data_IF_746823250138
#
_entry.id   IF_746823250138
#
_cell.length_a   1.000
_cell.length_b   1.000
_cell.length_c   1.000
_cell.angle_alpha   90.00
_cell.angle_beta   90.00
_cell.angle_gamma   90.00
#
_symmetry.space_group_name_H-M   'P 1'
#
loop_
_entity.id
_entity.type
_entity.pdbx_description
1 polymer ?
#
# COMPACT_ATOMS: atom_id res chain seq x y z
N UNK A 1 29.64 -45.97 17.40
CA UNK A 1 29.67 -46.10 15.83
C UNK A 1 28.34 -44.92 15.67
N UNK A 2 27.61 -44.47 16.35
CA UNK A 2 26.59 -43.80 15.59
C UNK A 2 26.89 -42.12 15.85
N UNK A 3 27.43 -41.69 16.24
CA UNK A 3 28.39 -40.22 16.32
C UNK A 3 29.13 -40.44 15.03
N UNK A 4 29.65 -41.10 14.62
CA UNK A 4 30.69 -40.91 12.97
C UNK A 4 29.57 -40.99 12.04
N UNK A 5 28.41 -42.12 12.20
CA UNK A 5 27.50 -42.16 11.07
C UNK A 5 26.52 -40.79 11.22
N UNK A 6 26.39 -39.39 12.02
CA UNK A 6 25.86 -38.49 11.69
C UNK A 6 26.73 -37.61 11.44
N UNK A 7 28.11 -37.78 11.66
CA UNK A 7 29.38 -36.90 11.00
C UNK A 7 29.44 -36.71 9.74
N UNK A 8 29.32 -37.96 9.39
CA UNK A 8 29.12 -38.54 7.72
C UNK A 8 28.34 -37.97 6.65
N UNK A 9 26.92 -38.45 7.73
CA UNK A 9 25.58 -37.86 7.19
C UNK A 9 25.36 -36.40 6.51
N UNK A 10 25.70 -35.50 8.03
CA UNK A 10 25.74 -34.07 8.25
C UNK A 10 27.32 -33.66 7.20
N UNK A 11 28.04 -34.52 6.71
CA UNK A 11 29.25 -33.97 5.57
C UNK A 11 28.69 -34.29 4.25
N UNK A 12 28.06 -35.19 3.78
CA UNK A 12 27.15 -35.62 2.83
C UNK A 12 26.29 -34.59 2.40
N UNK A 13 25.56 -34.18 3.30
CA UNK A 13 24.02 -33.09 3.29
C UNK A 13 24.86 -32.17 2.86
N UNK A 14 26.19 -31.65 3.01
CA UNK A 14 26.90 -30.29 2.54
C UNK A 14 27.17 -30.31 1.23
N UNK A 15 27.55 -31.68 1.01
CA UNK A 15 28.36 -31.68 -0.38
C UNK A 15 27.32 -31.84 -1.73
N UNK A 16 27.85 -30.94 -2.61
CA UNK A 16 26.24 -30.06 -3.57
C UNK A 16 26.69 -31.30 -4.45
N UNK A 17 25.76 -32.65 -4.55
CA UNK A 17 25.47 -33.93 -5.31
C UNK A 17 26.10 -33.22 -6.68
N UNK A 18 25.67 -32.63 -6.79
CA UNK A 18 25.52 -31.79 -8.74
C UNK A 18 27.11 -31.93 -9.35
N UNK A 19 27.75 -30.86 -7.82
CA UNK A 19 29.39 -30.30 -7.86
C UNK A 19 30.54 -32.14 -8.23
N UNK A 20 29.36 -33.19 -7.46
CA UNK A 20 30.37 -34.69 -6.98
C UNK A 20 29.75 -35.16 -8.32
N UNK A 21 28.28 -35.20 -8.94
CA UNK A 21 28.18 -36.04 -10.09
C UNK A 21 28.91 -35.25 -11.59
N UNK A 22 29.23 -33.67 -11.50
CA UNK A 22 29.87 -33.29 -12.26
C UNK A 22 31.52 -33.65 -12.71
N UNK A 23 32.11 -33.39 -11.26
CA UNK A 23 33.00 -34.14 -11.28
C UNK A 23 33.74 -35.24 -11.38
N UNK A 24 32.78 -36.25 -11.32
CA UNK A 24 32.86 -37.67 -11.59
C UNK A 24 32.49 -37.67 -12.92
N UNK A 25 31.94 -37.32 -13.89
CA UNK A 25 31.55 -37.25 -15.25
C UNK A 25 32.77 -36.88 -15.62
N UNK A 26 33.16 -35.58 -15.53
CA UNK A 26 34.66 -35.41 -16.36
C UNK A 26 35.64 -36.45 -16.10
N UNK A 27 36.00 -36.61 -14.79
CA UNK A 27 36.88 -38.20 -15.00
C UNK A 27 36.77 -39.32 -15.37
N UNK A 28 35.59 -39.62 -15.33
CA UNK A 28 35.40 -40.68 -16.16
C UNK A 28 34.99 -40.44 -17.94
N UNK A 29 34.95 -39.08 -17.97
CA UNK A 29 34.56 -39.18 -19.85
C UNK A 29 36.14 -38.62 -20.06
N UNK A 30 36.83 -38.03 -19.34
CA UNK A 30 38.29 -38.24 -19.64
C UNK A 30 38.97 -39.49 -19.94
N UNK A 31 38.58 -40.46 -18.50
CA UNK A 31 39.08 -41.68 -19.04
C UNK A 31 38.28 -42.60 -20.26
N UNK A 32 37.61 -42.09 -20.49
CA UNK A 32 36.65 -43.00 -21.60
C UNK A 32 37.09 -42.41 -23.48
N UNK A 33 37.42 -40.64 -22.80
CA UNK A 33 38.08 -40.25 -24.10
C UNK A 33 39.26 -41.12 -24.84
N UNK A 34 40.31 -41.49 -23.96
CA UNK A 34 41.55 -42.35 -23.77
C UNK A 34 41.45 -43.90 -24.06
N UNK A 35 40.29 -44.44 -23.49
CA UNK A 35 40.41 -45.96 -23.64
C UNK A 35 38.64 -45.86 -24.02
N UNK A 36 38.53 -45.75 -25.08
CA UNK A 36 37.27 -45.86 -25.92
C UNK A 36 36.52 -47.21 -25.70
N UNK A 37 37.42 -48.25 -25.60
CA UNK A 37 36.50 -49.55 -25.19
C UNK A 37 36.07 -49.65 -24.02
N UNK A 38 35.96 -49.17 -23.27
CA UNK A 38 35.27 -49.20 -21.46
C UNK A 38 33.99 -48.58 -21.31
N UNK A 39 33.14 -50.00 -21.85
CA UNK A 39 31.60 -49.64 -21.38
C UNK A 39 30.86 -49.24 -20.67
N UNK A 40 31.81 -49.48 -19.29
CA UNK A 40 31.51 -49.11 -18.15
C UNK A 40 31.94 -47.26 -18.02
N UNK A 41 32.48 -47.40 -18.21
CA UNK A 41 33.18 -45.75 -18.00
C UNK A 41 32.17 -44.74 -19.09
N UNK A 42 31.68 -45.12 -20.21
CA UNK A 42 30.75 -44.60 -21.66
C UNK A 42 29.07 -44.50 -20.29
N UNK A 43 29.13 -45.72 -19.33
CA UNK A 43 27.73 -45.61 -19.56
C UNK A 43 27.68 -44.79 -17.61
N UNK A 44 28.88 -44.99 -17.06
CA UNK A 44 28.62 -43.74 -16.04
C UNK A 44 28.59 -42.31 -16.07
N UNK A 45 29.08 -42.32 -17.56
CA UNK A 45 29.11 -40.59 -18.25
C UNK A 45 28.05 -40.16 -18.84
N UNK A 46 27.31 -40.76 -19.25
CA UNK A 46 26.15 -40.85 -19.87
C UNK A 46 25.04 -40.47 -18.72
N UNK A 47 24.96 -41.86 -17.33
CA UNK A 47 24.36 -41.36 -15.94
C UNK A 47 24.65 -39.95 -15.61
N UNK A 48 25.79 -39.28 -15.12
CA UNK A 48 25.76 -38.30 -14.87
C UNK A 48 25.59 -36.81 -15.72
N UNK A 49 25.60 -37.24 -16.81
CA UNK A 49 24.95 -36.03 -17.75
C UNK A 49 23.18 -36.17 -17.95
N UNK A 50 22.88 -37.44 -18.06
CA UNK A 50 21.47 -37.53 -17.92
C UNK A 50 20.88 -37.14 -16.27
N UNK A 51 21.59 -36.93 -14.95
CA UNK A 51 21.67 -36.52 -13.43
C UNK A 51 21.74 -35.20 -13.66
N UNK A 52 22.52 -34.62 -14.31
CA UNK A 52 23.03 -32.98 -14.28
C UNK A 52 21.67 -32.26 -14.63
N UNK A 53 21.48 -32.94 -16.10
CA UNK A 53 20.46 -32.72 -16.70
C UNK A 53 19.15 -32.35 -16.25
N UNK A 54 18.30 -33.55 -15.67
CA UNK A 54 17.49 -33.80 -15.37
C UNK A 54 17.15 -32.69 -13.15
N UNK A 55 18.57 -32.55 -13.00
CA UNK A 55 18.79 -31.29 -11.45
C UNK A 55 18.53 -30.20 -12.14
N UNK A 56 19.04 -29.53 -13.29
CA UNK A 56 18.95 -28.38 -14.00
C UNK A 56 17.99 -27.84 -13.71
N UNK A 57 17.04 -29.11 -14.82
CA UNK A 57 15.35 -28.60 -15.14
C UNK A 57 14.91 -28.86 -14.35
N UNK A 58 14.97 -29.33 -12.90
CA UNK A 58 14.43 -28.74 -11.38
C UNK A 58 14.22 -27.92 -10.83
N UNK A 59 15.71 -27.66 -11.03
CA UNK A 59 15.94 -25.67 -10.23
C UNK A 59 15.40 -24.99 -11.21
N UNK A 60 15.27 -25.08 -12.44
CA UNK A 60 14.26 -23.88 -13.49
C UNK A 60 13.41 -23.76 -13.45
N UNK A 61 12.45 -25.62 -12.96
CA UNK A 61 10.88 -25.26 -12.80
C UNK A 61 11.02 -24.62 -11.32
N UNK A 62 11.27 -24.71 -10.06
CA UNK A 62 11.53 -24.38 -9.18
C UNK A 62 11.81 -22.78 -9.04
N UNK A 63 12.45 -22.22 -9.57
CA UNK A 63 13.18 -20.93 -9.94
C UNK A 63 12.03 -20.00 -10.57
N UNK A 64 11.30 -20.53 -12.00
CA UNK A 64 10.11 -20.06 -12.94
C UNK A 64 8.96 -19.77 -12.16
N UNK A 65 8.73 -21.08 -10.84
CA UNK A 65 7.67 -21.41 -10.13
C UNK A 65 7.43 -20.04 -9.06
N UNK A 66 8.64 -20.26 -8.34
CA UNK A 66 8.37 -19.32 -7.37
C UNK A 66 8.67 -17.41 -7.82
N UNK A 67 9.32 -17.07 -9.33
CA UNK A 67 8.90 -15.74 -9.96
C UNK A 67 7.62 -15.63 -10.66
N UNK A 68 6.97 -17.07 -10.88
CA UNK A 68 5.18 -16.64 -11.49
C UNK A 68 4.91 -16.13 -9.78
N UNK A 69 4.49 -16.92 -8.69
CA UNK A 69 4.43 -16.83 -7.74
C UNK A 69 4.41 -14.64 -7.28
N UNK A 70 5.51 -14.85 -7.29
CA UNK A 70 5.61 -13.26 -6.99
C UNK A 70 5.19 -12.24 -7.93
N UNK A 71 5.11 -12.52 -8.83
CA UNK A 71 4.36 -11.62 -9.53
C UNK A 71 2.85 -11.64 -9.50
N UNK A 72 1.95 -12.79 -9.53
CA UNK A 72 0.54 -12.96 -9.07
C UNK A 72 0.57 -12.31 -7.78
N UNK A 73 1.34 -12.48 -6.88
CA UNK A 73 0.75 -12.14 -5.31
C UNK A 73 1.16 -10.22 -5.29
N UNK A 74 2.24 -9.94 -6.12
CA UNK A 74 2.21 -8.25 -6.72
C UNK A 74 0.82 -7.94 -7.13
N UNK A 75 0.55 -8.56 -8.28
CA UNK A 75 -0.44 -7.85 -9.24
C UNK A 75 -2.05 -8.18 -8.32
N UNK A 76 -2.50 -9.45 -7.73
CA UNK A 76 -3.17 -9.35 -6.76
C UNK A 76 -3.30 -8.47 -5.75
N UNK A 77 -1.83 -8.06 -4.72
CA UNK A 77 -1.84 -6.92 -4.18
C UNK A 77 -2.45 -5.67 -5.07
N UNK A 78 -1.67 -5.45 -6.16
CA UNK A 78 -2.05 -4.35 -6.67
C UNK A 78 -3.35 -3.96 -6.94
N UNK A 79 -3.93 -4.81 -7.82
CA UNK A 79 -5.94 -4.88 -7.86
C UNK A 79 -6.47 -4.90 -6.49
N UNK A 80 -6.34 -5.00 -5.26
CA UNK A 80 -6.73 -5.03 -4.09
C UNK A 80 -6.45 -3.73 -3.95
N UNK A 81 -5.52 -3.08 -3.81
CA UNK A 81 -5.27 -1.66 -3.18
C UNK A 81 -5.80 -0.47 -4.21
N UNK A 82 -6.12 -0.83 -5.54
CA UNK A 82 -7.11 -0.13 -6.59
C UNK A 82 -8.59 -0.22 -6.29
N UNK A 83 -9.11 -1.43 -5.86
CA UNK A 83 -9.97 -1.91 -5.20
C UNK A 83 -10.49 -0.88 -3.95
N UNK A 84 -10.14 -0.93 -3.07
CA UNK A 84 -9.90 -0.08 -1.80
C UNK A 84 -9.90 1.03 -2.46
N UNK A 85 -9.27 1.82 -3.10
CA UNK A 85 -9.22 3.15 -3.54
C UNK A 85 -10.41 3.37 -4.08
N UNK A 86 -10.75 3.01 -5.22
CA UNK A 86 -12.02 3.16 -5.44
C UNK A 86 -13.34 3.20 -4.55
N UNK A 87 -13.04 2.23 -3.57
CA UNK A 87 -14.25 2.77 -2.95
C UNK A 87 -14.43 3.63 -2.03
N UNK A 88 -13.17 3.82 -1.23
CA UNK A 88 -12.97 4.82 -0.13
C UNK A 88 -12.97 6.55 -1.38
N UNK A 89 -12.63 6.40 -2.67
CA UNK A 89 -13.63 7.67 -3.60
C UNK A 89 -15.15 7.35 -3.78
N UNK A 90 -15.46 6.63 -3.83
CA UNK A 90 -16.95 6.38 -4.15
C UNK A 90 -17.85 6.64 -2.73
N UNK A 91 -17.33 6.53 -1.99
CA UNK A 91 -17.90 6.95 -0.58
C UNK A 91 -17.17 8.27 -0.14
N UNK A 92 -16.27 8.69 -0.55
CA UNK A 92 -16.35 10.35 0.07
C UNK A 92 -16.96 11.24 -0.99
N UNK A 93 -17.10 10.68 -2.13
CA UNK A 93 -17.97 11.39 -3.39
C UNK A 93 -19.78 11.54 -2.85
N UNK A 94 -19.80 10.36 -2.39
CA UNK A 94 -21.26 10.03 -1.69
C UNK A 94 -21.58 11.13 -0.38
N UNK A 95 -20.35 11.31 0.31
CA UNK A 95 -20.44 11.89 1.70
C UNK A 95 -20.55 13.16 1.25
N UNK A 96 -19.61 13.64 -0.06
CA UNK A 96 -19.84 15.35 -0.69
C UNK A 96 -20.97 15.47 -1.15
N UNK A 97 -21.73 14.73 -1.79
CA UNK A 97 -22.55 15.16 -2.25
C UNK A 97 -24.12 15.21 -1.03
N UNK A 98 -24.45 14.58 -0.11
CA UNK A 98 -24.85 14.53 0.86
C UNK A 98 -24.84 15.80 1.49
N UNK A 99 -23.87 16.38 1.38
CA UNK A 99 -23.74 18.03 2.52
C UNK A 99 -24.09 19.01 1.95
N UNK A 100 -24.83 19.66 2.73
CA UNK A 100 -26.05 20.95 2.55
C UNK A 100 -25.05 21.82 1.82
N UNK A 101 -25.25 23.27 1.26
CA UNK A 101 -24.15 24.16 0.87
C UNK A 101 -23.32 25.24 2.38
N UNK A 102 -24.39 25.03 3.24
CA UNK A 102 -23.24 25.09 4.38
C UNK A 102 -22.02 24.12 4.80
N UNK A 103 -22.44 22.94 4.90
CA UNK A 103 -21.25 22.02 5.17
C UNK A 103 -20.13 21.93 4.54
N UNK A 104 -20.59 22.47 3.11
CA UNK A 104 -19.90 21.86 2.07
C UNK A 104 -18.70 23.22 2.24
N UNK A 105 -19.23 24.19 2.31
CA UNK A 105 -19.03 25.59 2.49
C UNK A 105 -17.59 25.51 3.57
N UNK A 106 -18.15 24.93 5.21
CA UNK A 106 -17.55 24.28 6.13
C UNK A 106 -16.16 23.52 5.92
N UNK A 107 -16.16 22.67 5.09
CA UNK A 107 -15.79 21.63 4.52
C UNK A 107 -14.07 22.45 4.00
N UNK A 108 -15.04 22.96 2.32
CA UNK A 108 -13.61 24.37 2.20
C UNK A 108 -12.91 24.78 2.76
N UNK A 109 -13.24 25.77 3.88
CA UNK A 109 -12.97 26.52 4.71
C UNK A 109 -11.54 25.75 5.54
N UNK A 110 -12.62 24.28 5.94
CA UNK A 110 -11.23 23.34 6.82
C UNK A 110 -10.09 23.33 5.68
N UNK A 111 -10.11 22.80 4.63
CA UNK A 111 -8.85 22.76 3.87
C UNK A 111 -8.38 23.75 3.18
N UNK A 112 -9.00 25.30 3.19
CA UNK A 112 -7.89 26.31 2.76
C UNK A 112 -7.71 27.04 4.23
N UNK A 113 -8.12 27.14 5.25
CA UNK A 113 -7.31 27.65 5.99
C UNK A 113 -6.81 27.05 6.76
N UNK A 114 -6.86 25.26 7.11
CA UNK A 114 -6.03 24.83 7.86
C UNK A 114 -4.38 25.24 7.31
N UNK A 115 -3.63 24.62 8.72
CA UNK A 115 -2.43 23.91 7.72
C UNK A 115 -2.19 22.89 8.31
N UNK A 116 -1.68 22.21 6.34
CA UNK A 116 -1.38 20.66 6.41
C UNK A 116 -0.23 20.16 7.29
N UNK A 117 -0.68 19.07 7.74
CA UNK A 117 0.64 18.24 8.64
C UNK A 117 1.97 17.50 7.65
N UNK A 118 3.24 18.14 8.50
CA UNK A 118 4.22 17.93 7.24
C UNK A 118 4.41 16.10 7.60
N UNK A 119 4.05 15.51 8.83
CA UNK A 119 3.93 14.15 9.00
C UNK A 119 2.74 13.45 7.95
N UNK A 120 1.65 13.85 8.03
CA UNK A 120 0.51 13.36 7.72
C UNK A 120 -0.28 14.14 6.75
N UNK A 121 -0.59 13.10 5.37
CA UNK A 121 -1.40 14.06 4.71
C UNK A 121 -2.67 14.53 4.73
N UNK A 122 -3.17 13.71 5.36
CA UNK A 122 -4.64 14.13 6.28
C UNK A 122 -5.18 14.28 7.28
N UNK A 123 -4.10 15.10 7.76
CA UNK A 123 -4.55 15.51 9.21
C UNK A 123 -4.19 17.56 9.06
N UNK A 124 -4.64 18.04 9.61
CA UNK A 124 -4.82 19.72 9.21
C UNK A 124 -4.96 20.45 10.40
N UNK A 125 -4.47 21.36 11.25
CA UNK A 125 -4.64 22.09 12.36
C UNK A 125 -4.69 23.34 12.06
N UNK A 126 -5.54 24.39 12.89
CA UNK A 126 -5.99 25.00 12.93
C UNK A 126 -5.66 25.80 14.52
N UNK A 127 -5.60 27.24 14.87
CA UNK A 127 -5.50 28.07 15.64
C UNK A 127 -7.26 28.82 15.85
N UNK A 128 -7.20 28.26 17.41
CA UNK A 128 -8.91 28.76 17.40
C UNK A 128 -9.13 30.05 16.97
N UNK A 129 -10.07 30.64 16.33
CA UNK A 129 -10.39 31.83 16.35
C UNK A 129 -11.90 31.89 16.11
N UNK A 130 -12.43 32.30 15.43
CA UNK A 130 -13.86 33.50 15.10
C UNK A 130 -14.47 32.04 14.23
N UNK A 131 -13.93 31.23 13.38
CA UNK A 131 -14.36 30.43 12.18
C UNK A 131 -14.25 29.04 12.83
N UNK A 132 -13.48 28.97 14.02
CA UNK A 132 -13.09 27.92 14.15
C UNK A 132 -14.64 26.88 14.90
N UNK A 133 -15.51 27.29 15.16
CA UNK A 133 -16.69 26.65 15.40
C UNK A 133 -17.49 25.87 13.76
N UNK A 134 -17.21 26.37 12.76
CA UNK A 134 -17.33 25.86 11.07
C UNK A 134 -16.79 24.16 11.39
N UNK A 135 -15.51 24.39 11.98
CA UNK A 135 -14.86 23.09 11.73
C UNK A 135 -15.43 21.97 12.70
N UNK A 136 -16.13 22.28 14.18
CA UNK A 136 -16.46 21.28 15.03
C UNK A 136 -17.72 20.79 14.16
N UNK A 137 -18.98 21.03 13.36
CA UNK A 137 -19.75 20.61 12.67
C UNK A 137 -19.32 19.65 11.73
N UNK A 138 -18.37 19.51 11.24
CA UNK A 138 -17.45 18.84 10.24
C UNK A 138 -17.61 17.06 10.77
N UNK A 139 -17.55 17.10 12.00
CA UNK A 139 -17.42 15.51 12.49
C UNK A 139 -19.28 15.21 12.07
N UNK A 140 -19.73 15.63 12.76
CA UNK A 140 -21.80 15.19 12.33
C UNK A 140 -21.80 15.48 11.24
N UNK A 141 -21.58 16.22 10.57
CA UNK A 141 -21.48 16.66 8.67
C UNK A 141 -20.92 15.36 7.81
N UNK A 142 -19.95 14.82 8.39
CA UNK A 142 -19.34 14.45 7.45
C UNK A 142 -19.15 12.34 7.56
N UNK A 143 -20.40 12.51 8.08
CA UNK A 143 -20.80 10.78 7.95
C UNK A 143 -20.67 9.87 6.88
N UNK A 144 -20.43 8.61 7.46
CA UNK A 144 -20.59 7.65 6.32
C UNK A 144 -22.31 7.31 5.82
N UNK A 145 -22.76 7.25 5.02
CA UNK A 145 -24.14 7.14 4.30
C UNK A 145 -24.81 5.92 5.29
N UNK A 146 -26.03 5.89 5.72
CA UNK A 146 -26.64 4.85 6.59
C UNK A 146 -25.75 4.62 7.65
N UNK A 147 -24.81 5.30 8.40
CA UNK A 147 -24.17 4.85 9.47
C UNK A 147 -23.86 5.95 10.40
N UNK A 148 -23.81 5.80 12.11
CA UNK A 148 -23.41 6.81 12.52
C UNK A 148 -21.84 7.16 12.76
N UNK A 149 -20.98 6.51 12.00
CA UNK A 149 -19.49 6.76 11.78
C UNK A 149 -19.12 8.72 10.59
N UNK A 150 -18.21 8.81 11.43
CA UNK A 150 -17.89 9.95 10.21
C UNK A 150 -16.60 9.78 10.22
N UNK A 151 -16.06 10.61 9.18
CA UNK A 151 -15.39 10.12 8.08
C UNK A 151 -14.16 11.34 8.38
N UNK A 152 -14.78 12.42 9.05
CA UNK A 152 -13.74 13.57 10.12
C UNK A 152 -13.65 13.48 11.41
N UNK A 153 -12.51 13.34 12.63
CA UNK A 153 -12.05 13.45 13.90
C UNK A 153 -11.60 14.71 14.04
N UNK A 154 -12.09 15.11 14.64
CA UNK A 154 -11.71 16.34 15.59
C UNK A 154 -11.41 16.18 17.16
N UNK A 155 -10.32 16.85 17.12
CA UNK A 155 -9.50 17.10 18.44
C UNK A 155 -8.72 17.93 18.47
N UNK A 156 -9.17 18.64 19.95
CA UNK A 156 -8.85 20.07 20.67
C UNK A 156 -8.07 19.77 22.00
N UNK A 157 -6.75 20.55 21.20
CA UNK A 157 -5.35 20.86 22.55
C UNK A 157 -4.87 22.02 22.44
N UNK A 158 -4.58 22.83 23.46
CA UNK A 158 -3.74 23.73 23.84
C UNK A 158 -4.29 24.87 23.23
N UNK A 159 -5.36 25.45 22.61
CA UNK A 159 -5.79 26.45 21.88
C UNK A 159 -5.79 26.25 20.63
N UNK A 160 -5.49 24.65 20.00
CA UNK A 160 -5.23 24.52 18.48
C UNK A 160 -6.69 23.30 18.37
N UNK A 161 -7.14 23.60 17.03
CA UNK A 161 -7.96 22.30 16.79
C UNK A 161 -7.19 21.49 15.80
N UNK A 162 -7.05 19.77 15.57
CA UNK A 162 -6.68 19.07 14.88
C UNK A 162 -7.82 18.27 13.91
N UNK A 163 -7.75 18.39 12.91
CA UNK A 163 -9.26 18.13 11.55
C UNK A 163 -8.01 16.21 11.22
N UNK A 164 -8.57 15.51 11.07
CA UNK A 164 -8.42 14.16 11.25
C UNK A 164 -9.12 13.47 9.91
N UNK A 165 -9.00 13.12 8.70
CA UNK A 165 -9.93 13.20 7.73
C UNK A 165 -9.34 10.76 7.70
N UNK A 166 -10.30 10.48 7.92
CA UNK A 166 -9.71 9.07 8.09
C UNK A 166 -10.30 8.87 6.35
N UNK A 167 -11.12 9.65 6.06
CA UNK A 167 -11.18 8.75 4.37
C UNK A 167 -10.26 10.06 3.75
N UNK A 168 -9.04 10.21 3.25
CA UNK A 168 -8.17 11.06 2.89
C UNK A 168 -8.49 11.86 1.01
N UNK A 169 -9.65 11.01 0.36
CA UNK A 169 -10.27 11.14 -0.91
C UNK A 169 -11.12 11.93 -0.64
N UNK A 170 -11.65 12.27 0.49
CA UNK A 170 -12.58 13.49 0.93
C UNK A 170 -12.08 15.16 0.39
N UNK A 171 -10.55 15.02 0.94
CA UNK A 171 -9.87 16.55 0.58
C UNK A 171 -9.81 16.41 -1.18
N UNK A 172 -9.36 15.22 -1.61
CA UNK A 172 -8.94 14.97 -3.06
C UNK A 172 -10.87 15.80 -3.80
N UNK A 173 -11.61 14.85 -3.26
CA UNK A 173 -12.86 15.50 -4.25
C UNK A 173 -13.54 17.02 -3.49
N UNK A 174 -13.53 17.81 -2.40
CA UNK A 174 -13.18 18.93 -1.58
C UNK A 174 -12.48 19.99 -2.55
N UNK A 175 -10.97 19.60 -3.08
CA UNK A 175 -10.17 20.08 -3.75
C UNK A 175 -10.41 21.21 -5.12
N UNK A 176 -10.54 19.67 -5.60
CA UNK A 176 -11.51 19.66 -7.18
C UNK A 176 -12.68 20.71 -7.43
N UNK A 177 -13.52 20.34 -5.92
CA UNK A 177 -14.71 21.36 -6.11
C UNK A 177 -14.16 22.92 -5.86
N UNK A 178 -13.23 23.34 -4.89
CA UNK A 178 -12.70 24.25 -4.41
C UNK A 178 -12.13 24.88 -6.21
N UNK A 179 -11.39 24.01 -7.08
CA UNK A 179 -10.82 24.78 -8.37
C UNK A 179 -11.53 24.86 -8.77
N UNK A 180 -12.78 24.01 -9.26
CA UNK A 180 -13.93 24.15 -10.43
C UNK A 180 -14.98 25.00 -10.26
N UNK A 181 -14.83 25.54 -8.88
CA UNK A 181 -16.01 27.13 -8.50
C UNK A 181 -14.94 28.42 -7.77
N UNK A 182 -14.01 28.08 -8.16
CA UNK A 182 -12.86 29.09 -8.09
C UNK A 182 -13.23 29.92 -6.69
N UNK A 183 -12.82 28.88 -5.49
CA UNK A 183 -13.30 29.08 -3.98
C UNK A 183 -11.95 29.81 -3.56
N UNK A 184 -11.97 30.69 -3.21
CA UNK A 184 -11.21 30.92 -1.88
C UNK A 184 -11.43 31.39 -0.55
N UNK A 185 -10.71 31.49 0.46
CA UNK A 185 -10.75 31.62 1.83
C UNK A 185 -11.32 33.01 2.08
N UNK A 186 -11.11 34.01 1.63
CA UNK A 186 -11.62 35.21 1.96
C UNK A 186 -12.87 35.63 1.63
N UNK A 187 -13.58 34.74 0.77
CA UNK A 187 -14.87 34.88 -0.23
C UNK A 187 -16.06 34.30 0.82
N UNK A 188 -15.31 32.71 1.05
CA UNK A 188 -15.92 32.23 2.71
C UNK A 188 -15.90 32.87 3.95
N UNK A 189 -15.09 33.21 3.97
CA UNK A 189 -15.21 34.53 5.68
C UNK A 189 -15.84 35.71 5.20
N UNK A 190 -15.87 36.07 4.38
CA UNK A 190 -16.99 36.84 3.86
C UNK A 190 -18.00 36.72 3.88
N UNK A 191 -18.42 35.76 3.08
CA UNK A 191 -20.01 35.08 3.35
C UNK A 191 -20.34 34.39 4.98
N UNK A 192 -19.84 34.28 5.91
CA UNK A 192 -19.90 33.83 7.12
C UNK A 192 -19.68 35.18 7.93
N UNK A 193 -19.15 35.94 7.90
CA UNK A 193 -19.19 37.83 8.61
C UNK A 193 -20.86 38.42 8.15
N UNK A 194 -21.25 38.11 7.16
CA UNK A 194 -22.56 38.89 6.65
C UNK A 194 -23.34 37.85 7.05
N UNK A 195 -23.51 36.53 7.34
CA UNK A 195 -24.85 35.54 8.14
C UNK A 195 -24.04 35.91 9.97
N UNK A 196 -23.39 36.17 10.29
CA UNK A 196 -23.22 36.88 11.87
C UNK A 196 -24.10 37.78 11.83
N UNK A 197 -23.72 38.94 10.83
CA UNK A 197 -24.08 40.13 10.64
C UNK A 197 -26.15 40.36 10.67
N UNK A 198 -26.48 39.76 9.95
CA UNK A 198 -27.80 39.07 9.54
C UNK A 198 -27.96 38.25 10.75
N UNK A 199 -27.39 38.04 11.50
CA UNK A 199 -28.47 37.03 12.78
C UNK A 199 -27.85 37.61 14.09
N UNK A 200 -27.12 39.11 14.06
CA UNK A 200 -27.27 40.14 14.94
C UNK A 200 -28.55 41.28 15.02
N UNK A 201 -29.00 41.41 13.52
CA UNK A 201 -30.08 42.17 13.41
C UNK A 201 -31.05 41.92 13.52
N UNK A 202 -31.31 40.34 13.71
CA UNK A 202 -32.69 39.68 14.22
C UNK A 202 -32.96 39.48 15.29
N UNK A 203 -32.04 39.39 16.61
CA UNK A 203 -32.04 40.00 18.22
C UNK A 203 -32.07 41.23 18.15
N UNK A 204 -32.00 42.25 17.80
CA UNK A 204 -32.97 43.59 17.99
C UNK A 204 -33.81 44.44 17.70
#
# INVERSE_FOLDING_TARGET
>A
MNQILELLLKALSKVNIDITVFAIGCATGWYAYHNSSNLVAVSVDVFCVVWLSCSLIVKIRKYVLSKLTQIKEKYEYKQEVESQTRQLVAQAQDIFEQLTDRERRNLCYAILAGVKSHQYNNVYYYKINTYTCMVNELQSACKIPGTYNSVVDISFDNGKVTLYFLNPQLIGVTKKYIENQGINKSNIEAEIDKEIEKSKTRYQ
#
